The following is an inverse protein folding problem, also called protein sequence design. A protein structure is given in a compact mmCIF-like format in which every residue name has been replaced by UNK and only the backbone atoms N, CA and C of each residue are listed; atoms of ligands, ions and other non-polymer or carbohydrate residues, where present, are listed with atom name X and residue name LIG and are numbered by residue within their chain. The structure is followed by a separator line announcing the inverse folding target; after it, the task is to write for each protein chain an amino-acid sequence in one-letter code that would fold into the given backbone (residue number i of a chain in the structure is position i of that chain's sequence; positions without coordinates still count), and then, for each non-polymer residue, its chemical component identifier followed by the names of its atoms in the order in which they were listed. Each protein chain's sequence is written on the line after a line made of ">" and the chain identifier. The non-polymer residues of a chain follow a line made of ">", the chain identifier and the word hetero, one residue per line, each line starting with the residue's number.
data_IF_976040807874
#
_entry.id   IF_976040807874
#
_cell.length_a   1.000
_cell.length_b   1.000
_cell.length_c   1.000
_cell.angle_alpha   90.00
_cell.angle_beta   90.00
_cell.angle_gamma   90.00
#
_symmetry.space_group_name_H-M   'P 1'
#
loop_
_entity.id
_entity.type
_entity.pdbx_description
1 polymer ?
#
# COMPACT_ATOMS: atom_id res chain seq x y z
N UNK A 1 -3.55 -32.62 -10.96
CA UNK A 1 -4.57 -32.64 -10.16
C UNK A 1 -4.30 -32.34 -9.11
N UNK A 2 -3.44 -31.25 -8.31
CA UNK A 2 -3.11 -31.11 -7.33
C UNK A 2 -2.96 -29.96 -7.24
N UNK A 3 -4.36 -28.98 -7.03
CA UNK A 3 -3.48 -27.57 -6.11
C UNK A 3 -4.33 -27.10 -5.00
N UNK A 4 -4.00 -27.39 -3.83
CA UNK A 4 -3.86 -27.08 -2.84
C UNK A 4 -3.44 -28.36 -1.42
N UNK A 5 -2.60 -28.04 -0.89
CA UNK A 5 -2.05 -28.21 0.34
C UNK A 5 -3.31 -29.45 0.98
N UNK A 6 -4.28 -29.10 1.55
CA UNK A 6 -5.60 -29.27 1.71
C UNK A 6 -6.37 -30.09 1.35
N UNK A 7 -6.60 -29.88 -0.52
CA UNK A 7 -7.67 -31.12 -1.11
C UNK A 7 -9.34 -29.80 -1.18
N UNK A 8 -8.96 -28.90 -1.32
CA UNK A 8 -9.88 -28.09 -1.40
C UNK A 8 -11.07 -28.13 -2.71
N UNK A 9 -12.26 -28.21 -2.60
CA UNK A 9 -12.71 -29.12 -3.92
C UNK A 9 -13.42 -27.38 -4.10
N UNK A 10 -12.47 -26.10 -4.25
CA UNK A 10 -13.08 -25.05 -4.80
C UNK A 10 -12.01 -23.96 -3.90
N UNK A 11 -11.66 -22.84 -4.90
CA UNK A 11 -10.86 -22.06 -4.62
C UNK A 11 -10.80 -21.27 -3.45
N UNK A 12 -9.24 -21.10 -3.34
CA UNK A 12 -9.57 -19.73 -1.51
C UNK A 12 -8.36 -19.00 -2.07
N UNK A 13 -8.86 -17.87 -1.17
CA UNK A 13 -7.37 -16.60 -0.91
C UNK A 13 -7.02 -18.02 0.10
N UNK A 14 -5.19 -18.15 -0.16
CA UNK A 14 -4.46 -18.35 0.93
C UNK A 14 -4.76 -20.00 1.77
N UNK A 15 -5.69 -20.82 0.75
CA UNK A 15 -6.21 -21.87 1.40
C UNK A 15 -6.82 -21.58 2.41
N UNK A 16 -7.46 -20.63 2.83
CA UNK A 16 -8.49 -20.27 3.95
C UNK A 16 -9.75 -20.48 3.13
N UNK A 17 -10.15 -21.28 4.41
CA UNK A 17 -11.79 -22.04 3.76
C UNK A 17 -13.18 -21.07 3.65
N UNK A 18 -12.86 -19.93 4.71
CA UNK A 18 -13.88 -18.67 4.66
C UNK A 18 -13.61 -17.67 4.21
N UNK A 19 -12.74 -17.85 3.08
CA UNK A 19 -12.41 -17.04 1.54
C UNK A 19 -12.36 -17.63 0.39
N UNK A 20 -13.63 -18.18 -0.33
CA UNK A 20 -13.87 -18.79 -1.69
C UNK A 20 -13.49 -17.69 -2.52
N UNK A 21 -12.87 -18.03 -3.68
CA UNK A 21 -12.32 -16.99 -4.48
C UNK A 21 -13.45 -16.69 -5.70
N UNK A 22 -14.16 -15.37 -5.32
CA UNK A 22 -15.43 -14.88 -6.78
C UNK A 22 -14.57 -15.70 -7.73
N UNK A 23 -15.74 -15.85 -8.78
CA UNK A 23 -15.59 -15.90 -10.23
C UNK A 23 -15.77 -14.58 -11.09
N UNK A 24 -14.62 -13.88 -10.83
CA UNK A 24 -14.73 -12.09 -11.75
C UNK A 24 -15.43 -12.14 -13.09
N UNK A 25 -14.66 -13.59 -13.92
CA UNK A 25 -15.68 -14.15 -15.02
C UNK A 25 -16.70 -14.62 -15.64
N UNK A 26 -17.46 -14.68 -14.27
CA UNK A 26 -19.02 -14.76 -14.56
C UNK A 26 -20.09 -13.34 -14.49
N UNK A 27 -20.98 -13.08 -15.19
CA UNK A 27 -21.30 -12.25 -15.57
C UNK A 27 -22.10 -11.10 -14.27
N UNK A 28 -22.89 -12.31 -13.96
CA UNK A 28 -23.52 -11.90 -12.36
C UNK A 28 -22.70 -11.53 -11.39
N UNK A 29 -21.85 -12.28 -11.10
CA UNK A 29 -20.66 -11.32 -10.14
C UNK A 29 -19.91 -10.37 -10.41
N UNK A 30 -19.38 -10.11 -11.85
CA UNK A 30 -18.62 -8.30 -12.52
C UNK A 30 -20.07 -7.67 -12.48
N UNK A 31 -21.29 -7.51 -12.33
CA UNK A 31 -22.30 -6.50 -12.74
C UNK A 31 -22.50 -6.26 -11.06
N UNK A 32 -22.84 -7.37 -10.39
CA UNK A 32 -22.99 -7.17 -8.71
C UNK A 32 -21.61 -6.30 -8.25
N UNK A 33 -20.13 -6.67 -8.52
CA UNK A 33 -19.14 -6.10 -7.84
C UNK A 33 -18.85 -4.53 -8.83
N UNK A 34 -19.00 -4.76 -10.46
CA UNK A 34 -19.34 -3.37 -10.87
C UNK A 34 -21.02 -2.55 -9.99
N UNK A 35 -21.33 -2.94 -9.22
CA UNK A 35 -22.68 -2.19 -8.97
C UNK A 35 -22.17 -1.77 -7.37
N UNK A 36 -21.33 -2.90 -6.83
CA UNK A 36 -20.82 -2.16 -5.46
C UNK A 36 -20.00 -1.22 -5.22
N UNK A 37 -18.94 -1.11 -6.59
CA UNK A 37 -18.35 0.21 -6.69
C UNK A 37 -18.49 1.42 -7.07
N UNK A 38 -19.61 1.06 -7.65
CA UNK A 38 -20.90 2.91 -8.45
C UNK A 38 -21.18 3.24 -6.86
N UNK A 39 -21.72 2.47 -6.29
CA UNK A 39 -22.71 2.19 -4.98
C UNK A 39 -22.20 3.29 -3.86
N UNK A 40 -20.87 3.11 -3.74
CA UNK A 40 -20.22 3.78 -3.08
C UNK A 40 -19.65 5.24 -3.20
N UNK A 41 -19.48 5.09 -4.05
CA UNK A 41 -19.38 6.58 -4.97
C UNK A 41 -19.99 7.44 -5.52
N UNK A 42 -21.76 7.29 -5.65
CA UNK A 42 -22.44 7.84 -5.48
C UNK A 42 -23.69 7.79 -4.45
N UNK A 43 -23.14 7.59 -3.17
CA UNK A 43 -24.02 7.12 -2.20
C UNK A 43 -23.32 8.49 -1.05
N UNK A 44 -21.86 8.14 -0.93
CA UNK A 44 -21.16 8.35 -0.25
C UNK A 44 -19.85 9.22 -0.83
N UNK A 45 -19.69 9.50 -1.87
CA UNK A 45 -18.69 10.16 -2.82
C UNK A 45 -17.49 9.85 -2.02
N UNK A 46 -17.26 9.02 -2.32
CA UNK A 46 -15.76 8.18 -1.56
C UNK A 46 -14.86 8.64 -2.53
N UNK A 47 -13.16 9.21 -2.60
CA UNK A 47 -12.37 9.82 -3.01
C UNK A 47 -11.63 8.57 -3.65
N UNK A 48 -11.60 7.24 -3.37
CA UNK A 48 -10.88 6.05 -4.15
C UNK A 48 -10.98 4.79 -3.35
N UNK A 49 -10.75 3.83 -4.43
CA UNK A 49 -10.25 2.12 -3.93
C UNK A 49 -9.60 1.74 -3.56
N UNK A 50 -8.85 1.48 -2.75
CA UNK A 50 -8.06 0.45 -2.35
C UNK A 50 -8.65 -0.98 -2.74
N UNK A 51 -7.88 -1.85 -3.91
CA UNK A 51 -8.11 -3.29 -4.14
C UNK A 51 -7.38 -4.23 -3.67
N UNK A 52 -7.98 -5.05 -2.77
CA UNK A 52 -7.13 -6.09 -2.19
C UNK A 52 -6.97 -7.65 -2.93
N UNK A 53 -5.81 -7.76 -2.90
CA UNK A 53 -5.16 -8.57 -3.80
C UNK A 53 -5.27 -8.64 -5.37
N UNK A 54 -5.31 -7.49 -5.83
CA UNK A 54 -5.44 -6.93 -6.73
C UNK A 54 -5.18 -7.82 -8.45
N UNK A 55 -3.92 -8.22 -8.02
CA UNK A 55 -3.30 -9.09 -9.20
C UNK A 55 -3.83 -10.36 -8.73
N UNK A 56 -4.79 -11.31 -8.40
CA UNK A 56 -5.36 -12.02 -8.69
C UNK A 56 -6.77 -12.26 -9.36
N UNK A 57 -6.99 -11.05 -9.97
CA UNK A 57 -8.07 -10.82 -10.56
C UNK A 57 -8.18 -10.98 -11.88
N UNK A 58 -8.94 -11.03 -12.80
CA UNK A 58 -8.78 -10.53 -14.17
C UNK A 58 -8.57 -9.58 -14.80
N UNK A 59 -7.60 -9.00 -15.76
CA UNK A 59 -7.62 -7.68 -16.09
C UNK A 59 -8.86 -7.12 -17.03
N UNK A 60 -9.57 -7.82 -17.64
CA UNK A 60 -10.89 -7.58 -18.00
C UNK A 60 -11.90 -7.16 -16.83
N UNK A 61 -11.87 -7.63 -16.33
CA UNK A 61 -12.56 -6.86 -14.97
C UNK A 61 -12.40 -5.79 -14.60
N UNK A 62 -10.89 -5.59 -14.37
CA UNK A 62 -10.34 -4.84 -14.13
C UNK A 62 -10.51 -3.42 -14.96
N UNK A 63 -10.62 -3.30 -16.28
CA UNK A 63 -10.57 -2.65 -17.54
C UNK A 63 -12.04 -2.04 -17.18
N UNK A 64 -13.35 -2.78 -17.18
CA UNK A 64 -14.48 -2.35 -16.56
C UNK A 64 -14.77 -1.71 -15.37
N UNK A 65 -14.47 -1.90 -14.41
CA UNK A 65 -13.98 -1.62 -13.42
C UNK A 65 -13.31 -0.01 -13.48
N UNK A 66 -12.63 0.40 -14.05
CA UNK A 66 -11.80 1.65 -14.33
C UNK A 66 -12.53 2.47 -15.09
N UNK A 67 -13.54 1.58 -16.15
CA UNK A 67 -14.43 2.92 -16.84
C UNK A 67 -15.47 2.94 -16.00
N UNK A 68 -16.14 2.05 -15.10
CA UNK A 68 -17.33 2.59 -14.56
C UNK A 68 -16.61 3.61 -13.10
N UNK A 69 -15.92 3.08 -12.42
CA UNK A 69 -15.28 4.25 -11.45
C UNK A 69 -14.92 5.49 -12.07
N UNK A 70 -14.14 5.45 -13.00
CA UNK A 70 -14.56 7.20 -14.04
C UNK A 70 -15.21 7.48 -14.91
N UNK A 71 -16.37 6.49 -15.26
CA UNK A 71 -17.74 7.44 -15.31
C UNK A 71 -18.42 8.40 -14.65
N UNK A 72 -18.18 7.78 -12.89
CA UNK A 72 -19.17 8.26 -12.26
C UNK A 72 -18.18 9.84 -11.36
N UNK A 73 -16.80 9.30 -11.41
CA UNK A 73 -15.60 10.28 -10.58
C UNK A 73 -14.73 10.05 -11.04
N UNK A 74 -14.04 11.07 -12.29
CA UNK A 74 -12.80 10.75 -13.24
C UNK A 74 -11.90 11.03 -12.29
N UNK A 75 -11.71 12.26 -11.32
CA UNK A 75 -10.66 11.88 -9.86
C UNK A 75 -10.51 10.94 -8.59
N UNK A 76 -11.59 9.80 -9.07
CA UNK A 76 -12.05 8.78 -7.59
C UNK A 76 -10.32 8.04 -7.77
N UNK A 77 -9.77 7.55 -7.23
CA UNK A 77 -8.47 6.85 -7.23
C UNK A 77 -8.86 5.40 -7.10
N UNK A 78 -7.59 4.89 -7.94
CA UNK A 78 -7.65 3.77 -8.37
C UNK A 78 -6.42 2.86 -7.71
N UNK A 79 -6.19 2.24 -6.62
CA UNK A 79 -4.80 1.92 -6.03
C UNK A 79 -5.12 0.44 -6.07
N UNK A 80 -3.93 -0.63 -6.43
CA UNK A 80 -3.87 -1.88 -6.70
C UNK A 80 -3.04 -2.27 -5.21
N UNK A 81 -3.37 -3.78 -4.51
CA UNK A 81 -2.40 -4.01 -3.33
C UNK A 81 -1.69 -4.65 -4.85
N UNK A 82 -0.82 -4.55 -5.28
CA UNK A 82 0.51 -5.49 -5.70
C UNK A 82 1.48 -5.47 -4.97
N UNK A 83 2.10 -6.62 -4.59
CA UNK A 83 3.76 -6.59 -3.84
C UNK A 83 4.84 -6.67 -4.59
N UNK A 84 4.27 -6.50 -5.93
CA UNK A 84 5.76 -6.96 -6.81
C UNK A 84 5.22 -6.16 -7.79
N UNK A 85 6.37 -5.93 -9.20
CA UNK A 85 6.66 -5.37 -9.96
C UNK A 85 4.99 -5.33 -11.26
N UNK A 86 4.51 -4.01 -11.18
CA UNK A 86 2.95 -4.39 -11.99
C UNK A 86 2.64 -3.41 -13.03
N UNK A 87 3.90 -3.21 -14.24
CA UNK A 87 3.03 -2.54 -15.07
C UNK A 87 2.37 -3.31 -16.01
N UNK A 88 1.73 -4.07 -15.86
CA UNK A 88 0.52 -5.10 -16.89
C UNK A 88 -0.73 -3.97 -15.97
N UNK A 89 -0.73 -3.66 -14.89
CA UNK A 89 -1.72 -2.59 -14.59
C UNK A 89 -1.70 -1.24 -14.74
N UNK A 90 -0.70 -0.67 -14.87
CA UNK A 90 -0.02 0.77 -15.07
C UNK A 90 -0.51 1.39 -16.28
N UNK A 91 -0.94 0.69 -17.33
CA UNK A 91 -1.28 1.22 -18.54
C UNK A 91 -1.85 2.20 -18.95
N UNK A 92 -2.49 2.54 -17.76
CA UNK A 92 -4.17 3.78 -18.04
C UNK A 92 -5.32 3.33 -18.01
N UNK A 93 -5.16 1.62 -18.44
CA UNK A 93 -6.10 1.23 -19.05
C UNK A 93 -7.09 0.66 -17.84
N UNK A 94 -6.57 0.38 -16.61
CA UNK A 94 -6.87 -0.56 -15.05
C UNK A 94 -6.37 0.60 -14.04
N UNK A 95 -5.80 0.64 -12.81
CA UNK A 95 -5.12 1.37 -11.90
C UNK A 95 -4.63 2.70 -12.46
N UNK A 96 -4.76 3.52 -11.51
CA UNK A 96 -3.74 5.20 -11.28
C UNK A 96 -2.34 4.45 -10.57
N UNK A 97 -2.28 3.82 -9.44
CA UNK A 97 -1.28 3.26 -8.16
C UNK A 97 -1.33 1.89 -8.01
N UNK A 98 -0.16 1.69 -7.53
CA UNK A 98 -0.19 0.38 -6.63
C UNK A 98 0.61 0.67 -5.51
N UNK A 99 0.73 0.21 -4.16
CA UNK A 99 0.99 -0.27 -3.13
C UNK A 99 2.54 -0.51 -3.64
N UNK A 100 3.75 0.78 -3.15
CA UNK A 100 4.56 0.76 -3.44
C UNK A 100 5.85 -0.18 -2.53
N UNK A 101 5.54 -1.38 -2.48
CA UNK A 101 6.31 -2.42 -1.85
C UNK A 101 7.66 -2.52 -2.01
N UNK A 102 8.17 -2.24 -3.44
CA UNK A 102 9.56 -2.20 -3.92
C UNK A 102 10.23 -1.37 -3.10
N UNK A 103 8.98 -0.21 -3.37
CA UNK A 103 10.60 1.15 -2.82
C UNK A 103 10.32 0.72 -1.32
N UNK A 104 9.47 0.17 -0.49
CA UNK A 104 8.81 -0.36 1.11
C UNK A 104 10.28 -1.22 1.22
N UNK A 105 10.22 -2.19 0.84
CA UNK A 105 11.59 -3.17 0.96
C UNK A 105 12.59 -2.55 0.97
N UNK A 106 12.79 -1.49 -0.18
CA UNK A 106 14.31 -0.97 -0.25
C UNK A 106 14.97 -0.42 1.36
N UNK A 107 13.71 0.79 1.30
CA UNK A 107 13.83 1.74 2.06
C UNK A 107 14.04 0.68 3.63
N UNK A 108 12.63 0.16 4.09
CA UNK A 108 13.54 -1.20 5.83
C UNK A 108 14.39 -1.52 5.02
N UNK A 109 14.74 -2.41 4.43
CA UNK A 109 16.34 -3.32 4.04
C UNK A 109 17.33 -2.72 4.75
N UNK A 110 17.32 -1.37 3.96
CA UNK A 110 18.78 -0.28 3.99
C UNK A 110 18.35 0.36 5.82
N UNK A 111 17.18 1.09 6.05
CA UNK A 111 17.57 1.81 7.11
C UNK A 111 17.53 0.86 8.66
N UNK A 112 16.11 0.27 8.25
CA UNK A 112 15.70 -0.69 9.57
C UNK A 112 16.87 -1.50 9.98
N UNK A 113 16.99 -2.97 8.80
CA UNK A 113 17.48 -3.92 8.82
C UNK A 113 18.90 -4.00 8.93
N UNK A 114 19.65 -2.84 7.73
CA UNK A 114 20.83 -2.55 7.70
C UNK A 114 21.04 -3.96 6.88
N UNK A 115 20.32 -4.66 5.50
CA UNK A 115 20.73 -5.86 4.86
C UNK A 115 21.76 -5.39 3.88
N UNK A 116 21.10 -4.67 3.49
CA UNK A 116 22.12 -3.60 2.67
C UNK A 116 22.85 -2.80 2.49
N UNK A 117 24.17 -2.52 1.33
CA UNK A 117 24.46 -1.48 1.36
C UNK A 117 24.37 -0.32 0.65
N UNK A 118 25.10 1.02 0.87
CA UNK A 118 24.45 2.46 0.31
C UNK A 118 24.57 1.77 -1.28
N UNK A 119 25.19 0.83 -2.31
CA UNK A 119 25.09 0.89 -3.10
C UNK A 119 24.29 -0.04 -3.89
N UNK A 120 23.77 -1.07 -3.36
CA UNK A 120 23.13 -1.77 -3.17
C UNK A 120 21.58 -1.18 -3.29
N UNK A 121 21.41 -0.58 -1.95
CA UNK A 121 20.26 0.34 -2.06
C UNK A 121 19.73 1.47 -3.34
N UNK A 122 20.81 2.11 -3.64
CA UNK A 122 20.67 2.75 -4.66
C UNK A 122 20.33 2.20 -6.32
N UNK A 123 20.95 1.37 -6.19
CA UNK A 123 20.78 0.28 -7.77
C UNK A 123 19.36 -0.47 -7.39
N UNK A 124 18.63 -0.72 -6.65
CA UNK A 124 16.88 -1.17 -6.31
C UNK A 124 16.30 0.45 -6.14
N UNK A 125 16.39 1.14 -5.61
CA UNK A 125 15.71 2.56 -6.19
C UNK A 125 16.28 3.06 -7.15
N UNK A 126 17.03 3.14 -8.18
CA UNK A 126 16.57 3.31 -9.28
C UNK A 126 16.17 2.68 -10.07
N UNK A 127 16.22 1.42 -10.21
CA UNK A 127 15.35 0.49 -10.79
C UNK A 127 14.08 0.49 -10.49
N UNK A 128 13.52 1.07 -9.35
CA UNK A 128 12.33 1.30 -8.94
C UNK A 128 11.33 1.82 -9.62
N UNK A 129 12.40 3.31 -9.84
CA UNK A 129 11.29 4.77 -10.63
C UNK A 129 12.38 3.97 -12.35
N UNK A 130 12.72 3.55 -12.88
CA UNK A 130 13.09 3.29 -14.11
C UNK A 130 12.02 1.85 -14.34
N UNK A 131 11.67 1.29 -13.64
CA UNK A 131 10.21 0.29 -13.98
C UNK A 131 8.87 0.65 -14.20
N UNK A 132 8.33 2.24 -13.96
CA UNK A 132 7.57 2.82 -14.18
C UNK A 132 7.77 4.19 -15.43
N UNK A 133 6.51 4.69 -15.90
CA UNK A 133 6.86 6.33 -16.36
C UNK A 133 6.51 7.00 -15.74
N UNK A 134 7.13 8.60 -15.81
CA UNK A 134 7.31 9.64 -15.08
C UNK A 134 5.78 9.59 -14.35
N UNK A 135 4.80 10.16 -14.59
CA UNK A 135 3.76 10.10 -14.84
C UNK A 135 2.88 9.27 -13.63
N UNK A 136 3.32 7.84 -13.96
CA UNK A 136 3.00 6.57 -12.95
C UNK A 136 3.91 6.82 -11.53
N UNK A 137 5.16 7.12 -11.93
CA UNK A 137 5.68 7.42 -10.06
C UNK A 137 5.23 8.82 -9.77
N UNK A 138 4.66 9.72 -10.07
CA UNK A 138 4.13 10.91 -9.62
C UNK A 138 2.91 10.50 -8.94
N UNK A 139 2.56 9.73 -8.82
CA UNK A 139 1.04 8.89 -8.13
C UNK A 139 1.37 7.75 -7.34
N UNK A 140 2.68 7.22 -7.50
CA UNK A 140 2.89 5.67 -6.63
C UNK A 140 2.70 6.05 -5.24
N UNK A 141 1.81 5.23 -4.63
CA UNK A 141 1.67 4.78 -2.78
C UNK A 141 2.39 4.16 -2.10
N UNK A 142 3.72 5.31 -1.35
CA UNK A 142 4.76 4.99 -0.86
C UNK A 142 4.45 5.04 0.68
N UNK A 143 4.63 3.42 1.24
CA UNK A 143 4.47 3.29 2.47
C UNK A 143 5.82 2.98 2.94
N UNK A 144 5.59 2.93 4.24
CA UNK A 144 6.49 1.83 5.23
C UNK A 144 6.72 0.73 5.96
N UNK A 145 5.37 0.55 6.06
CA UNK A 145 4.00 -0.55 7.02
C UNK A 145 2.72 -0.30 6.32
N UNK A 146 2.09 -1.45 6.56
CA UNK A 146 0.72 -1.49 6.49
C UNK A 146 0.05 -2.47 7.45
N UNK A 147 -0.89 -2.91 7.82
CA UNK A 147 -1.67 -3.64 8.66
C UNK A 147 -0.98 -5.56 8.45
N UNK A 148 -0.36 -5.66 6.76
CA UNK A 148 -0.24 -6.76 6.79
C UNK A 148 1.17 -6.94 7.18
N UNK A 149 2.32 -6.04 7.33
CA UNK A 149 3.62 -5.99 7.49
C UNK A 149 3.80 -5.56 9.14
N UNK A 150 5.36 -5.74 9.60
CA UNK A 150 5.21 -5.29 11.19
C UNK A 150 5.98 -3.75 11.16
N UNK A 151 5.40 -3.52 12.19
CA UNK A 151 5.65 -1.94 12.18
C UNK A 151 6.87 -1.31 12.00
N UNK A 152 7.43 -0.03 11.39
CA UNK A 152 8.99 -0.08 10.92
C UNK A 152 9.54 0.40 12.31
N UNK A 153 8.73 0.62 13.24
CA UNK A 153 9.77 0.91 14.71
C UNK A 153 10.16 -0.40 15.01
N UNK A 154 9.21 -1.32 14.78
CA UNK A 154 9.77 -2.55 15.52
C UNK A 154 11.14 -3.74 14.63
N UNK A 155 10.73 -3.28 13.01
CA UNK A 155 12.11 -3.35 12.75
C UNK A 155 13.28 -2.60 12.64
N UNK A 156 13.28 -1.57 13.05
CA UNK A 156 14.41 -0.86 13.56
C UNK A 156 14.67 -1.06 14.45
N UNK A 157 14.63 -2.28 15.57
CA UNK A 157 14.74 -2.19 17.01
C UNK A 157 14.54 -1.15 18.15
N UNK A 158 13.35 -0.64 17.66
CA UNK A 158 13.06 0.50 18.78
C UNK A 158 13.93 1.69 18.47
N UNK A 159 14.69 1.74 17.98
CA UNK A 159 15.92 2.90 17.38
C UNK A 159 14.60 3.83 16.28
N UNK A 160 14.39 4.78 16.92
CA UNK A 160 13.84 6.04 16.47
C UNK A 160 14.44 6.61 15.63
N UNK A 161 15.93 6.65 15.44
CA UNK A 161 16.49 7.58 14.84
C UNK A 161 16.59 6.73 13.03
N UNK A 162 16.85 5.87 13.12
CA UNK A 162 16.65 4.57 12.00
C UNK A 162 15.35 4.86 11.29
N UNK A 163 14.22 4.77 11.99
CA UNK A 163 12.73 5.14 11.67
C UNK A 163 12.90 6.47 11.26
N UNK A 164 13.14 7.75 11.65
CA UNK A 164 13.22 8.97 11.12
C UNK A 164 13.94 9.22 9.79
N UNK A 165 14.97 8.56 9.80
CA UNK A 165 15.45 8.59 8.31
C UNK A 165 14.85 7.87 6.85
N UNK A 166 14.00 6.73 7.77
CA UNK A 166 12.86 5.66 6.71
C UNK A 166 12.12 6.56 6.20
N UNK A 167 11.72 7.52 7.51
CA UNK A 167 10.52 8.90 6.87
C UNK A 167 11.04 9.83 6.37
N UNK A 168 11.97 10.44 6.45
CA UNK A 168 12.61 11.64 6.16
C UNK A 168 12.75 10.86 4.00
N UNK A 169 13.30 9.54 4.03
CA UNK A 169 13.45 9.15 3.15
C UNK A 169 12.07 9.07 1.76
N UNK A 170 10.93 8.67 2.77
CA UNK A 170 10.05 8.53 1.84
C UNK A 170 9.27 9.54 1.81
N UNK A 171 9.31 10.57 2.51
CA UNK A 171 8.60 12.09 2.53
C UNK A 171 9.57 13.17 1.27
N UNK A 172 10.41 11.98 0.84
CA UNK A 172 11.49 13.04 -0.47
C UNK A 172 11.24 12.24 -1.71
N UNK A 173 10.77 11.23 -1.76
CA UNK A 173 10.37 10.48 -2.78
C UNK A 173 8.99 11.32 -3.37
N UNK A 174 9.14 11.05 -4.62
CA UNK A 174 7.90 11.37 -5.40
C UNK A 174 7.01 10.50 -5.41
N UNK A 175 5.59 10.77 -5.21
CA UNK A 175 4.45 9.94 -5.08
C UNK A 175 3.55 10.43 -3.91
N UNK A 176 2.50 9.39 -3.45
CA UNK A 176 1.49 9.90 -2.77
C UNK A 176 2.43 9.31 -1.36
N UNK A 177 2.55 10.01 0.00
CA UNK A 177 3.01 9.15 1.00
C UNK A 177 1.69 7.88 1.55
N UNK A 178 2.10 7.55 2.60
CA UNK A 178 1.31 6.56 3.36
C UNK A 178 1.63 6.78 5.05
N UNK A 179 1.11 6.71 5.91
CA UNK A 179 1.49 6.58 7.44
C UNK A 179 0.54 5.84 7.69
N UNK A 180 0.87 4.45 8.25
CA UNK A 180 0.05 3.41 8.79
C UNK A 180 -0.49 3.98 10.68
N UNK A 181 -1.57 3.87 10.81
CA UNK A 181 -1.93 4.75 12.07
C UNK A 181 -0.96 4.21 13.25
N UNK A 182 -1.03 5.13 13.86
CA UNK A 182 -0.01 4.95 15.62
C UNK A 182 1.31 4.96 15.52
N UNK A 183 2.35 4.64 13.85
CA UNK A 183 3.52 4.88 13.34
C UNK A 183 3.72 6.59 13.72
N UNK A 184 3.48 7.23 13.45
CA UNK A 184 3.35 8.95 13.89
C UNK A 184 3.64 9.10 15.46
N UNK A 185 2.87 8.39 16.47
CA UNK A 185 3.32 8.51 17.97
C UNK A 185 3.75 7.39 18.83
N UNK A 186 4.73 6.65 17.80
CA UNK A 186 5.66 5.55 17.82
C UNK A 186 5.08 3.93 18.83
N UNK A 187 4.22 3.97 18.33
CA UNK A 187 3.63 2.61 18.21
C UNK A 187 4.44 0.99 17.37
N UNK A 188 4.74 0.44 18.55
CA UNK A 188 5.56 -0.96 17.72
C UNK A 188 4.62 -1.91 18.06
N UNK A 189 5.36 -2.88 16.99
CA UNK A 189 4.25 -4.61 16.84
C UNK A 189 4.96 -5.10 15.56
N UNK A 190 5.21 -6.51 15.45
CA UNK A 190 5.95 -7.50 14.99
C UNK A 190 4.64 -8.06 13.94
N UNK A 191 4.45 -8.46 12.69
CA UNK A 191 3.39 -8.97 11.92
C UNK A 191 4.69 -10.57 12.04
N UNK A 192 4.10 -12.03 12.61
CA UNK A 192 4.37 -13.33 12.34
C UNK A 192 3.41 -14.21 12.11
N UNK A 193 3.31 -15.08 11.70
CA UNK A 193 2.25 -16.50 11.58
C UNK A 193 1.49 -16.35 13.05
N UNK A 194 0.51 -16.55 12.89
CA UNK A 194 -0.11 -16.36 14.50
C UNK A 194 -0.56 -15.22 15.17
N UNK A 195 0.52 -14.23 14.77
CA UNK A 195 0.56 -12.84 15.62
C UNK A 195 0.25 -11.63 15.14
N UNK A 196 -0.64 -10.65 15.63
CA UNK A 196 -1.02 -9.54 14.83
C UNK A 196 -0.66 -8.28 15.25
N UNK A 197 0.40 -8.60 16.10
CA UNK A 197 0.86 -7.54 16.94
C UNK A 197 0.78 -6.31 16.35
N UNK A 198 1.07 -5.81 14.86
CA UNK A 198 0.94 -4.55 14.21
C UNK A 198 -0.17 -3.96 14.11
N UNK A 199 -1.77 -4.89 14.51
CA UNK A 199 -2.79 -4.09 14.69
C UNK A 199 -3.07 -3.57 16.14
N UNK A 200 -2.08 -2.89 16.80
CA UNK A 200 -2.93 -3.12 18.33
C UNK A 200 -3.66 -1.56 18.25
N UNK A 201 -4.68 -1.64 19.44
CA UNK A 201 -5.39 -0.84 19.60
C UNK A 201 -4.62 0.75 19.45
N UNK A 202 -4.80 2.15 18.78
CA UNK A 202 -4.34 3.14 18.94
C UNK A 202 -4.36 3.68 20.41
N UNK A 203 -3.21 4.13 20.39
CA UNK A 203 -3.08 5.16 21.91
C UNK A 203 -3.52 6.29 21.55
N UNK A 204 -4.32 6.64 22.47
CA UNK A 204 -5.01 8.35 22.41
C UNK A 204 -4.34 9.13 23.34
N UNK A 205 -4.12 8.48 24.95
CA UNK A 205 -3.78 9.04 25.80
C UNK A 205 -2.36 9.30 25.67
N UNK A 206 -2.26 10.69 25.13
CA UNK A 206 -0.80 11.41 25.04
C UNK A 206 0.21 11.54 25.80
N UNK A 207 0.16 11.03 27.05
CA UNK A 207 1.19 10.53 28.27
C UNK A 207 1.84 9.19 27.36
N UNK A 208 1.07 8.54 26.54
CA UNK A 208 2.10 7.21 26.24
C UNK A 208 2.70 7.75 25.27
N UNK A 209 2.39 8.84 24.43
CA UNK A 209 2.37 8.89 22.72
C UNK A 209 4.07 9.40 22.82
N UNK A 210 4.63 9.25 21.68
CA UNK A 210 5.76 10.21 21.57
C UNK A 210 5.56 11.68 20.70
N UNK A 211 5.52 11.98 21.63
CA UNK A 211 5.21 13.38 20.76
C UNK A 211 6.59 14.07 20.38
N UNK A 212 7.38 13.84 20.26
CA UNK A 212 8.67 14.64 19.60
C UNK A 212 8.62 13.53 18.22
N UNK A 213 8.62 12.31 18.42
CA UNK A 213 8.15 11.61 16.82
C UNK A 213 7.24 12.63 15.86
N UNK A 214 6.17 12.44 16.52
CA UNK A 214 4.67 13.07 16.13
C UNK A 214 5.01 14.56 15.41
N UNK A 215 5.93 15.21 16.24
CA UNK A 215 6.37 16.45 15.77
C UNK A 215 6.79 16.62 14.69
N UNK A 216 8.30 15.50 14.79
CA UNK A 216 9.03 15.32 13.64
C UNK A 216 7.97 14.70 12.39
N UNK A 217 6.95 13.56 12.44
CA UNK A 217 6.15 13.45 11.61
C UNK A 217 5.57 14.58 11.06
N UNK A 218 4.91 15.91 11.36
CA UNK A 218 4.18 17.47 11.12
C UNK A 218 4.97 18.00 10.06
N UNK A 219 6.55 17.71 10.79
CA UNK A 219 7.23 18.89 10.17
C UNK A 219 8.10 17.98 8.82
N UNK A 220 7.60 16.74 8.77
CA UNK A 220 8.06 16.60 7.49
C UNK A 220 6.84 16.57 6.38
N UNK A 221 5.62 16.43 6.89
CA UNK A 221 4.21 16.65 5.93
C UNK A 221 4.37 18.47 5.75
N UNK A 222 4.64 19.29 6.77
CA UNK A 222 4.97 20.70 6.49
C UNK A 222 5.99 21.13 5.43
N UNK A 223 6.79 20.24 4.94
CA UNK A 223 7.69 20.74 4.21
C UNK A 223 7.77 19.98 2.64
N UNK A 224 6.91 19.20 2.48
CA UNK A 224 6.13 18.01 1.63
C UNK A 224 5.35 19.21 1.04
N UNK A 225 4.32 19.61 1.46
CA UNK A 225 3.30 20.51 1.25
C UNK A 225 3.51 22.40 1.22
N UNK A 226 4.94 22.54 1.23
CA UNK A 226 5.12 23.47 0.75
C UNK A 226 6.19 23.53 -0.79
N UNK A 227 6.61 22.50 -1.03
CA UNK A 227 7.15 22.04 -1.99
C UNK A 227 6.31 21.73 -3.35
N UNK A 228 5.06 21.30 -2.91
CA UNK A 228 4.22 21.08 -3.86
C UNK A 228 3.71 22.69 -4.08
N UNK A 229 3.70 23.60 -3.14
CA UNK A 229 2.70 24.72 -3.62
C UNK A 229 3.65 25.88 -4.43
N UNK A 230 5.04 24.93 -4.49
CA UNK A 230 6.04 26.16 -4.84
C UNK A 230 6.24 26.23 -6.79
N UNK A 231 5.50 24.70 -7.27
CA UNK A 231 5.44 24.53 -8.47
C UNK A 231 3.74 24.89 -9.36
#
# INVERSE_FOLDING_TARGET
>A
MEWDFRNFNYETFGNVIEMPKLNTENPACRDYLLQVARYWIEEFDIDGWRLDVANEVDHEFWRAFRRTVKSIKPDCYILGEIWHEGMPWLRGDQFDSLMNYPLMQATTDYFALQAYDKKTFIDIVTHAYLCYPRNVNEVMFNLLESHDTSRLLSLCGNDKRKARLAYLFMFSQVGSPCIYYGSEVGMNGSRAMGSEDNRKCMIWDEQKQDLEFKSFIKDLYSMEEKTFRME
#
